data_IF_568273614706
#
_entry.id   IF_568273614706
#
_cell.length_a   1.000
_cell.length_b   1.000
_cell.length_c   1.000
_cell.angle_alpha   90.00
_cell.angle_beta   90.00
_cell.angle_gamma   90.00
#
_symmetry.space_group_name_H-M   'P 1'
#
loop_
_entity.id
_entity.type
_entity.pdbx_description
1 polymer ?
#
# COMPACT_ATOMS: atom_id res chain seq x y z
N UNK A 1 2.82 12.78 8.05
CA UNK A 1 1.40 13.72 8.56
C UNK A 1 1.99 14.19 9.03
N UNK A 2 3.15 14.60 10.10
CA UNK A 2 3.76 15.95 10.80
C UNK A 2 4.51 16.46 10.14
N UNK A 3 4.92 15.85 9.02
CA UNK A 3 5.77 17.54 8.55
C UNK A 3 4.78 18.87 7.65
N UNK A 4 3.17 17.80 7.23
CA UNK A 4 2.64 19.04 6.53
C UNK A 4 1.26 19.48 7.68
N UNK A 5 1.67 19.06 9.12
CA UNK A 5 0.49 19.46 9.76
C UNK A 5 -1.11 19.46 9.41
N UNK A 6 -1.10 18.19 9.06
CA UNK A 6 -2.70 17.86 8.55
C UNK A 6 -3.42 18.81 7.46
N UNK A 7 -2.70 19.28 6.62
CA UNK A 7 -3.13 20.24 5.34
C UNK A 7 -3.38 19.86 4.32
N UNK A 8 -3.34 18.68 4.27
CA UNK A 8 -3.81 17.87 2.85
C UNK A 8 -4.27 16.52 3.14
N UNK A 9 -5.62 16.65 2.61
CA UNK A 9 -6.71 15.71 2.68
C UNK A 9 -5.75 14.32 1.46
N UNK A 10 -6.78 12.90 1.68
CA UNK A 10 -6.33 11.89 1.22
C UNK A 10 -6.01 11.92 0.22
N UNK A 11 -7.23 12.76 -0.78
CA UNK A 11 -7.16 12.67 -2.46
C UNK A 11 -6.23 13.54 -2.83
N UNK A 12 -5.65 14.65 -2.13
CA UNK A 12 -4.27 15.58 -2.54
C UNK A 12 -3.15 14.65 -2.46
N UNK A 13 -3.34 14.27 -1.56
CA UNK A 13 -1.30 13.23 -1.05
C UNK A 13 -1.56 11.97 -2.35
N UNK A 14 -3.16 11.56 -2.85
CA UNK A 14 -2.96 10.71 -3.93
C UNK A 14 -2.23 11.37 -5.10
N UNK A 15 -3.08 12.31 -5.74
CA UNK A 15 -3.14 13.36 -6.62
C UNK A 15 -1.55 13.86 -6.50
N UNK A 16 -0.78 14.49 -5.41
CA UNK A 16 0.37 14.54 -5.33
C UNK A 16 1.40 13.52 -5.59
N UNK A 17 1.04 12.41 -5.35
CA UNK A 17 1.80 10.89 -5.55
C UNK A 17 1.54 10.70 -7.16
N UNK A 18 0.39 10.96 -7.68
CA UNK A 18 0.48 10.63 -9.31
C UNK A 18 0.93 11.27 -9.80
N UNK A 19 0.92 12.94 -9.87
CA UNK A 19 1.38 13.63 -10.74
C UNK A 19 3.41 13.04 -10.15
N UNK A 20 3.86 13.57 -9.11
CA UNK A 20 5.16 13.13 -9.21
C UNK A 20 5.55 11.90 -10.21
N UNK A 21 5.50 10.70 -10.11
CA UNK A 21 5.54 9.45 -10.47
C UNK A 21 5.54 9.78 -12.28
N UNK A 22 4.26 10.38 -12.52
CA UNK A 22 3.95 10.60 -13.86
C UNK A 22 4.99 10.53 -14.44
N UNK A 23 5.97 11.87 -14.63
CA UNK A 23 7.18 11.83 -15.78
C UNK A 23 7.69 10.65 -15.56
N UNK A 24 8.38 9.45 -14.89
CA UNK A 24 8.99 8.45 -14.77
C UNK A 24 7.92 7.37 -15.53
N UNK A 25 6.48 7.46 -15.47
CA UNK A 25 5.84 6.59 -16.63
C UNK A 25 5.75 7.11 -17.83
N UNK A 26 5.72 8.29 -17.89
CA UNK A 26 5.84 8.97 -19.49
C UNK A 26 7.16 8.27 -20.01
N UNK A 27 8.47 8.74 -19.48
CA UNK A 27 9.35 7.88 -20.11
C UNK A 27 9.71 6.66 -20.09
N UNK A 28 9.02 5.76 -19.31
CA UNK A 28 9.43 4.22 -20.07
C UNK A 28 7.91 3.88 -20.76
N UNK A 29 6.82 5.15 -20.73
CA UNK A 29 6.38 4.43 -21.94
C UNK A 29 6.29 4.72 -23.27
N UNK A 30 7.31 6.31 -23.26
CA UNK A 30 8.02 6.14 -24.40
C UNK A 30 9.07 5.00 -25.01
N UNK A 31 9.83 4.65 -24.00
CA UNK A 31 10.56 3.51 -24.82
C UNK A 31 9.92 2.41 -24.48
N UNK A 32 8.90 1.83 -24.07
CA UNK A 32 8.20 1.01 -24.74
C UNK A 32 7.57 0.99 -25.70
N UNK A 33 6.52 1.97 -26.52
CA UNK A 33 6.31 2.17 -27.39
C UNK A 33 7.69 2.00 -28.72
N UNK A 34 8.50 2.60 -28.64
CA UNK A 34 9.83 2.27 -29.29
C UNK A 34 10.21 1.05 -29.58
N UNK A 35 10.28 -0.01 -28.64
CA UNK A 35 10.38 -1.50 -28.44
C UNK A 35 9.62 -2.48 -28.64
N UNK A 36 8.31 -2.72 -28.12
CA UNK A 36 7.26 -3.51 -28.41
C UNK A 36 6.35 -3.01 -28.84
N UNK A 37 6.17 -1.70 -29.55
CA UNK A 37 4.77 -0.82 -30.61
C UNK A 37 3.57 -0.70 -29.54
N UNK A 38 2.30 -0.65 -30.30
CA UNK A 38 1.14 -0.13 -29.35
C UNK A 38 0.81 -1.24 -28.76
N UNK A 39 0.20 -1.76 -27.75
CA UNK A 39 -0.68 -2.41 -26.94
C UNK A 39 -2.18 -2.86 -28.09
N UNK A 40 -2.39 -3.72 -27.39
CA UNK A 40 -3.65 -4.28 -28.32
C UNK A 40 -4.86 -3.85 -27.60
N UNK A 41 -5.71 -3.87 -28.22
CA UNK A 41 -7.04 -3.34 -27.31
C UNK A 41 -7.79 -4.17 -26.02
N UNK A 42 -7.76 -5.33 -26.23
CA UNK A 42 -7.88 -6.10 -25.28
C UNK A 42 -7.19 -5.35 -23.83
N UNK A 43 -5.58 -5.28 -24.22
CA UNK A 43 -4.68 -5.01 -23.04
C UNK A 43 -4.93 -3.59 -22.57
N UNK A 44 -5.64 -2.96 -23.79
CA UNK A 44 -5.91 -1.65 -23.42
C UNK A 44 -7.27 -1.41 -21.95
N UNK A 45 -8.42 -2.31 -22.73
CA UNK A 45 -9.14 -2.45 -21.84
C UNK A 45 -8.94 -3.16 -20.28
N UNK A 46 -8.55 -4.22 -20.32
CA UNK A 46 -8.08 -5.00 -19.19
C UNK A 46 -7.27 -4.30 -18.28
N UNK A 47 -5.73 -3.23 -18.78
CA UNK A 47 -5.46 -2.84 -18.01
C UNK A 47 -5.53 -1.22 -17.43
N UNK A 48 -7.32 -0.85 -18.24
CA UNK A 48 -7.92 0.35 -17.71
C UNK A 48 -8.92 -0.30 -16.29
N UNK A 49 -9.51 -1.34 -16.70
CA UNK A 49 -10.36 -1.77 -15.58
C UNK A 49 -9.53 -2.35 -14.30
N UNK A 50 -7.93 -2.62 -14.40
CA UNK A 50 -6.93 -3.12 -13.59
C UNK A 50 -6.89 -1.48 -13.09
N UNK A 51 -6.64 -0.63 -13.30
CA UNK A 51 -6.24 0.49 -13.14
C UNK A 51 -7.43 1.54 -12.26
N UNK A 52 -8.58 1.31 -12.66
CA UNK A 52 -9.47 1.96 -11.96
C UNK A 52 -10.04 1.42 -10.62
N UNK A 53 -10.19 -0.74 -10.69
CA UNK A 53 -10.31 -0.94 -9.61
C UNK A 53 -8.96 -0.80 -8.37
N UNK A 54 -7.87 -1.26 -8.83
CA UNK A 54 -6.39 -1.39 -7.62
C UNK A 54 -6.16 -0.12 -7.58
N UNK A 55 -5.63 0.71 -8.78
CA UNK A 55 -5.06 2.12 -8.94
C UNK A 55 -5.98 2.93 -8.05
N UNK A 56 -7.25 2.97 -8.55
CA UNK A 56 -7.80 4.21 -8.73
C UNK A 56 -8.69 4.17 -6.53
N UNK A 57 -10.15 3.13 -6.89
CA UNK A 57 -10.72 3.25 -5.50
C UNK A 57 -9.71 1.95 -4.55
N UNK A 58 -9.21 1.08 -4.76
CA UNK A 58 -8.47 0.42 -3.55
C UNK A 58 -7.45 0.93 -2.86
N UNK A 59 -6.61 1.94 -3.64
CA UNK A 59 -5.95 2.73 -3.04
C UNK A 59 -6.21 3.57 -2.18
N UNK A 60 -7.60 4.57 -2.83
CA UNK A 60 -7.82 5.50 -1.76
C UNK A 60 -8.88 5.02 -0.69
N UNK A 61 -9.41 3.96 -0.91
CA UNK A 61 -10.05 3.36 0.54
C UNK A 61 -8.79 2.86 1.48
N UNK A 62 -7.47 2.81 1.55
CA UNK A 62 -6.97 2.24 1.93
C UNK A 62 -6.02 3.64 2.34
N UNK A 63 -6.19 4.50 1.52
CA UNK A 63 -5.25 5.69 2.39
C UNK A 63 -6.38 6.74 3.35
N UNK A 64 -7.68 6.51 2.90
CA UNK A 64 -8.84 7.06 3.71
C UNK A 64 -9.20 6.04 5.20
N UNK A 65 -8.58 4.70 5.00
CA UNK A 65 -8.93 3.63 6.13
C UNK A 65 -7.45 4.42 7.12
N UNK A 66 -6.25 4.75 6.57
CA UNK A 66 -5.20 4.74 7.19
C UNK A 66 -5.17 6.41 7.74
N UNK A 67 -5.60 7.15 7.34
CA UNK A 67 -5.89 8.59 7.87
C UNK A 67 -6.55 8.37 8.32
N UNK A 68 -8.28 7.90 9.11
CA UNK A 68 -9.47 7.15 9.62
C UNK A 68 -8.62 7.12 11.21
N UNK A 69 -7.39 6.32 10.92
CA UNK A 69 -6.94 5.70 11.63
C UNK A 69 -5.45 5.86 12.63
N UNK A 70 -5.12 7.11 12.32
CA UNK A 70 -3.74 7.57 12.14
C UNK A 70 -3.26 7.63 13.44
N UNK A 71 -4.37 8.12 14.62
CA UNK A 71 -4.25 8.87 15.83
C UNK A 71 -3.89 7.16 17.05
N UNK A 72 -4.30 5.86 16.53
CA UNK A 72 -4.38 4.96 16.84
C UNK A 72 -3.30 3.73 16.54
N UNK A 73 -1.93 3.78 16.94
CA UNK A 73 -1.10 2.94 16.28
C UNK A 73 -1.34 0.87 16.16
N UNK A 74 -2.15 0.45 17.04
CA UNK A 74 -3.05 -0.63 16.74
C UNK A 74 -3.23 -0.61 15.54
N UNK A 75 -4.88 0.26 15.75
CA UNK A 75 -5.46 0.05 14.73
C UNK A 75 -4.76 0.42 13.10
N UNK A 76 -3.69 1.27 13.00
CA UNK A 76 -2.99 1.44 11.30
C UNK A 76 -2.10 0.12 11.68
N UNK A 77 -1.52 -0.78 12.47
CA UNK A 77 -0.98 -1.22 12.07
C UNK A 77 -1.79 -2.76 11.41
N UNK A 78 -2.98 -2.80 12.08
CA UNK A 78 -4.11 -3.68 11.82
C UNK A 78 -4.35 -3.25 9.74
N UNK A 79 -4.65 -2.52 9.07
CA UNK A 79 -4.96 -1.61 8.02
C UNK A 79 -3.45 -2.29 7.40
N UNK A 80 -2.57 -1.48 8.05
CA UNK A 80 -1.29 -2.12 7.46
C UNK A 80 -0.75 -3.62 7.10
N UNK A 81 -1.38 -4.39 7.97
CA UNK A 81 -1.17 -5.85 7.76
C UNK A 81 -1.82 -6.33 6.45
N UNK A 82 -3.55 -5.56 6.43
CA UNK A 82 -3.88 -5.99 5.11
C UNK A 82 -3.31 -5.68 3.96
N UNK A 83 -2.26 -4.81 3.68
CA UNK A 83 -1.40 -4.98 2.61
C UNK A 83 -0.24 -5.73 2.37
N UNK A 84 -0.10 -6.65 3.59
CA UNK A 84 0.87 -8.08 3.49
C UNK A 84 0.14 -8.90 3.27
N UNK A 85 -1.06 -9.32 3.66
CA UNK A 85 -2.33 -10.40 2.74
C UNK A 85 -2.50 -10.14 1.88
N UNK A 86 -2.76 -8.71 0.84
CA UNK A 86 -3.18 -8.92 -0.24
C UNK A 86 -1.55 -9.26 -1.15
N UNK A 87 -0.46 -9.18 -1.15
CA UNK A 87 0.43 -9.82 -1.55
C UNK A 87 0.26 -11.93 -1.46
N UNK A 88 -0.12 -12.51 -0.76
CA UNK A 88 -0.13 -13.78 -0.34
C UNK A 88 -1.83 -13.77 -0.98
N UNK A 89 -2.61 -12.99 -1.10
CA UNK A 89 -3.80 -13.17 -1.64
C UNK A 89 -3.60 -12.86 -3.52
N UNK A 90 -3.09 -12.54 -4.09
CA UNK A 90 -2.34 -12.02 -5.07
C UNK A 90 -1.81 -13.38 -5.64
N UNK A 91 -0.82 -14.04 -5.16
CA UNK A 91 -0.14 -15.12 -5.43
C UNK A 91 -0.98 -16.47 -5.35
N UNK A 92 -2.13 -16.45 -4.83
CA UNK A 92 -2.88 -17.60 -4.33
C UNK A 92 -3.59 -17.25 -5.88
N UNK A 93 -4.32 -16.24 -5.60
CA UNK A 93 -5.04 -15.72 -6.60
C UNK A 93 -4.97 -16.26 -8.24
N UNK A 94 -3.61 -15.62 -8.59
CA UNK A 94 -2.89 -16.18 -9.67
C UNK A 94 -2.84 -17.25 -10.27
N UNK A 95 -2.73 -18.73 -9.25
CA UNK A 95 -2.63 -19.88 -9.51
C UNK A 95 -3.29 -20.35 -9.64
N UNK A 96 -5.00 -20.00 -9.16
CA UNK A 96 -5.97 -20.54 -8.57
C UNK A 96 -6.92 -19.57 -10.02
N UNK A 97 -6.58 -18.65 -10.57
CA UNK A 97 -7.84 -18.12 -11.62
C UNK A 97 -6.89 -17.99 -12.49
N UNK A 98 -5.67 -17.99 -12.43
CA UNK A 98 -5.29 -17.50 -14.19
C UNK A 98 -4.56 -18.78 -14.52
N UNK A 99 -4.23 -19.78 -13.62
CA UNK A 99 -3.86 -20.95 -13.86
C UNK A 99 -2.16 -20.85 -14.17
N UNK A 100 -1.80 -20.07 -13.65
CA UNK A 100 -0.23 -19.20 -13.59
C UNK A 100 0.53 -20.58 -13.26
N UNK A 101 1.55 -20.97 -13.82
CA UNK A 101 2.49 -21.89 -13.42
C UNK A 101 3.12 -21.90 -11.88
N UNK A 102 3.20 -22.62 -11.31
CA UNK A 102 3.73 -22.90 -9.57
C UNK A 102 4.92 -22.05 -9.83
N UNK A 103 4.99 -21.00 -9.07
CA UNK A 103 6.66 -20.43 -8.77
C UNK A 103 7.51 -21.02 -8.55
N UNK A 104 8.75 -20.80 -9.24
CA UNK A 104 9.79 -22.24 -9.35
C UNK A 104 10.85 -21.71 -7.75
N UNK A 105 11.33 -23.17 -7.88
CA UNK A 105 12.13 -23.41 -6.35
C UNK A 105 12.65 -22.24 -5.77
N UNK A 106 13.35 -21.00 -6.34
CA UNK A 106 14.02 -19.99 -5.84
C UNK A 106 12.75 -18.97 -5.46
N UNK A 107 11.71 -18.55 -6.47
CA UNK A 107 10.41 -17.48 -6.04
C UNK A 107 10.06 -18.49 -4.75
N UNK A 108 9.42 -19.61 -4.56
CA UNK A 108 9.10 -19.80 -3.43
C UNK A 108 10.50 -19.85 -2.14
N UNK A 109 11.46 -19.88 -2.28
CA UNK A 109 12.53 -19.49 -1.31
C UNK A 109 12.19 -17.85 -0.95
N UNK A 110 12.17 -16.99 -2.01
CA UNK A 110 12.21 -15.56 -2.04
C UNK A 110 10.44 -15.38 -0.81
N UNK A 111 9.54 -16.28 -1.43
CA UNK A 111 8.35 -15.90 -0.85
C UNK A 111 8.11 -16.26 0.81
N UNK A 112 9.02 -17.49 0.96
CA UNK A 112 8.74 -17.68 2.29
C UNK A 112 9.82 -16.71 3.10
N UNK A 113 10.51 -16.47 2.72
CA UNK A 113 11.61 -15.27 2.93
C UNK A 113 10.75 -13.95 3.33
N UNK A 114 9.75 -13.63 2.37
CA UNK A 114 9.39 -12.11 2.47
C UNK A 114 8.23 -12.55 3.89
N UNK A 115 7.39 -13.90 3.94
CA UNK A 115 6.67 -14.18 5.27
C UNK A 115 7.65 -14.39 6.47
N UNK A 116 8.38 -15.02 6.16
CA UNK A 116 9.22 -14.90 7.75
C UNK A 116 9.66 -13.34 8.03
N UNK A 117 10.03 -12.67 7.33
CA UNK A 117 10.21 -11.05 7.58
C UNK A 117 9.02 -10.86 8.04
N UNK A 118 7.77 -10.78 7.22
CA UNK A 118 6.94 -10.08 7.82
C UNK A 118 6.31 -10.57 9.50
N UNK A 119 6.26 -11.80 9.49
CA UNK A 119 5.91 -12.89 10.87
C UNK A 119 6.88 -11.90 11.72
N UNK A 120 8.11 -12.38 11.74
CA UNK A 120 9.21 -11.81 12.60
C UNK A 120 8.85 -10.39 12.67
N UNK A 121 8.60 -9.57 12.04
CA UNK A 121 8.45 -7.86 12.42
C UNK A 121 7.35 -7.71 13.28
N UNK A 122 6.17 -8.54 13.02
CA UNK A 122 5.07 -8.49 13.31
C UNK A 122 4.88 -9.22 14.86
N UNK A 123 6.13 -10.14 15.12
CA UNK A 123 5.87 -10.52 16.66
C UNK A 123 7.22 -9.65 17.75
N UNK A 124 7.88 -8.63 17.00
CA UNK A 124 8.81 -7.61 17.91
C UNK A 124 7.73 -6.61 17.74
N UNK A 125 6.87 -6.11 17.17
CA UNK A 125 6.29 -5.28 17.18
C UNK A 125 4.90 -5.14 17.98
N UNK A 126 4.58 -6.84 18.69
CA UNK A 126 4.11 -6.79 19.92
C UNK A 126 4.33 -6.91 21.10
N UNK A 127 5.97 -6.14 21.06
CA UNK A 127 6.56 -6.12 22.76
C UNK A 127 6.92 -4.41 23.02
N UNK A 128 6.32 -3.71 22.29
CA UNK A 128 6.77 -2.28 22.86
C UNK A 128 5.15 -2.13 23.56
N UNK A 129 5.59 -1.70 24.70
CA UNK A 129 4.40 -1.55 25.90
C UNK A 129 3.41 0.01 25.46
N UNK A 130 2.40 0.16 25.03
CA UNK A 130 1.84 1.13 24.80
C UNK A 130 2.05 1.97 25.96
N UNK A 131 2.34 3.04 25.99
CA UNK A 131 2.78 3.89 27.16
C UNK A 131 1.35 4.75 26.92
N UNK A 132 0.50 4.43 27.82
CA UNK A 132 -0.63 5.69 28.09
C UNK A 132 -0.24 6.60 28.36
N UNK A 133 0.37 7.86 27.81
CA UNK A 133 0.36 8.95 28.15
C UNK A 133 -0.94 9.16 29.43
N UNK A 134 -1.04 9.86 30.35
CA UNK A 134 -2.40 9.82 31.21
C UNK A 134 -2.94 11.48 31.03
N UNK A 135 -4.05 11.34 30.84
CA UNK A 135 -5.34 12.51 29.90
C UNK A 135 -4.64 13.79 31.00
N UNK A 136 -4.61 13.58 32.20
CA UNK A 136 -3.95 14.74 32.84
C UNK A 136 -3.68 16.27 32.90
N UNK A 137 -2.54 16.20 31.58
CA UNK A 137 -1.35 16.77 31.69
C UNK A 137 -1.95 18.01 30.56
N UNK A 138 -2.66 17.64 30.05
CA UNK A 138 -3.54 18.74 28.73
C UNK A 138 -4.05 19.74 29.26
N UNK A 139 -4.78 19.56 30.83
CA UNK A 139 -5.24 20.63 31.34
C UNK A 139 -4.88 21.70 32.20
N UNK A 140 -3.30 21.22 32.32
CA UNK A 140 -2.54 22.19 33.32
C UNK A 140 -1.76 23.41 32.47
N UNK A 141 -1.72 23.22 31.01
CA UNK A 141 -0.94 24.10 30.10
C UNK A 141 -1.87 25.35 29.63
N UNK A 142 -3.57 25.61 29.55
CA UNK A 142 -4.22 26.61 29.35
C UNK A 142 -4.45 27.46 30.44
N UNK A 143 -4.18 27.03 31.45
CA UNK A 143 -4.36 27.60 32.59
C UNK A 143 -3.41 28.60 33.24
N UNK A 144 -2.45 29.29 32.78
CA UNK A 144 -1.34 30.40 33.24
C UNK A 144 -1.09 31.04 31.97
#
# INVERSE_FOLDING_TARGET
>A
MEVCGGRLDTFQRIYGMTLVTMPWWIVIGGIALFQVGTPSSDQIVQSFIVGVSSGVIATTLFFLATDRVRGDQKKLAVVEATQSTQVLFVLIGEIALLSSPLPNGIAIIGFCLIILGMLAHSYFSKKLPSKKEPINQVQKQHSV
#
